data_IF_764016409377
#
_entry.id   IF_764016409377
#
_cell.length_a   1.000
_cell.length_b   1.000
_cell.length_c   1.000
_cell.angle_alpha   90.00
_cell.angle_beta   90.00
_cell.angle_gamma   90.00
#
_symmetry.space_group_name_H-M   'P 1'
#
loop_
_entity.id
_entity.type
_entity.pdbx_description
1 polymer ?
#
# COMPACT_ATOMS: atom_id res chain seq x y z
N UNK A 1 43.70 -3.49 -9.37
CA UNK A 1 42.44 -3.35 -10.27
C UNK A 1 41.79 -4.35 -10.18
N UNK A 2 41.97 -5.73 -9.70
CA UNK A 2 41.97 -7.29 -10.14
C UNK A 2 40.70 -7.39 -8.87
N UNK A 3 41.32 -6.76 -8.10
CA UNK A 3 40.17 -6.79 -6.47
C UNK A 3 38.38 -6.85 -6.88
N UNK A 4 38.91 -5.61 -7.50
CA UNK A 4 37.09 -4.90 -7.24
C UNK A 4 36.54 -5.93 -8.65
N UNK A 5 37.56 -6.28 -9.82
CA UNK A 5 36.61 -6.87 -10.92
C UNK A 5 36.27 -8.73 -10.20
N UNK A 6 37.14 -9.16 -9.24
CA UNK A 6 36.73 -10.01 -8.83
C UNK A 6 35.62 -10.08 -7.42
N UNK A 7 35.31 -9.40 -7.07
CA UNK A 7 34.20 -8.60 -6.11
C UNK A 7 33.02 -8.47 -6.93
N UNK A 8 32.74 -7.89 -8.15
CA UNK A 8 32.01 -7.73 -8.84
C UNK A 8 31.37 -9.27 -9.49
N UNK A 9 32.29 -10.30 -10.20
CA UNK A 9 31.75 -11.40 -10.73
C UNK A 9 31.24 -11.85 -9.50
N UNK A 10 31.68 -12.09 -8.56
CA UNK A 10 30.98 -12.93 -7.64
C UNK A 10 29.71 -12.25 -7.05
N UNK A 11 29.36 -11.26 -7.28
CA UNK A 11 28.01 -10.32 -6.72
C UNK A 11 27.21 -11.25 -8.20
N UNK A 12 27.82 -10.74 -9.34
CA UNK A 12 26.98 -11.64 -10.32
C UNK A 12 26.14 -12.90 -9.84
N UNK A 13 27.44 -13.61 -9.85
CA UNK A 13 26.73 -15.26 -9.57
C UNK A 13 26.26 -15.73 -8.56
N UNK A 14 25.94 -14.63 -7.41
CA UNK A 14 25.43 -15.11 -6.27
C UNK A 14 23.84 -14.25 -6.61
N UNK A 15 24.15 -13.27 -7.47
CA UNK A 15 22.54 -12.67 -7.95
C UNK A 15 22.00 -13.46 -8.76
N UNK A 16 22.66 -14.17 -9.82
CA UNK A 16 22.04 -15.07 -10.84
C UNK A 16 21.41 -15.99 -10.36
N UNK A 17 22.78 -16.87 -8.99
CA UNK A 17 22.23 -17.96 -8.07
C UNK A 17 20.63 -17.91 -7.47
N UNK A 18 20.69 -16.87 -6.57
CA UNK A 18 19.57 -15.94 -6.25
C UNK A 18 18.44 -15.95 -6.70
N UNK A 19 18.33 -15.35 -8.27
CA UNK A 19 17.48 -15.23 -9.15
C UNK A 19 16.93 -16.88 -9.63
N UNK A 20 17.90 -17.76 -10.10
CA UNK A 20 17.73 -19.09 -10.63
C UNK A 20 16.85 -20.03 -8.97
N UNK A 21 17.02 -19.81 -8.16
CA UNK A 21 16.63 -20.63 -6.36
C UNK A 21 15.10 -19.80 -6.40
N UNK A 22 14.87 -18.69 -6.85
CA UNK A 22 13.46 -17.76 -6.34
C UNK A 22 12.46 -18.69 -7.54
N UNK A 23 11.71 -19.18 -6.72
CA UNK A 23 10.19 -19.57 -7.86
C UNK A 23 9.95 -17.94 -7.63
N UNK A 24 9.63 -17.09 -8.90
CA UNK A 24 9.00 -15.95 -8.41
C UNK A 24 7.59 -16.33 -9.12
N UNK A 25 6.59 -16.39 -8.38
CA UNK A 25 5.14 -16.40 -8.88
C UNK A 25 5.24 -15.97 -10.11
N UNK A 26 4.47 -16.32 -10.82
CA UNK A 26 4.16 -15.40 -12.02
C UNK A 26 3.02 -14.57 -11.47
N UNK A 27 2.97 -13.43 -11.73
CA UNK A 27 2.46 -12.27 -11.99
C UNK A 27 0.61 -12.46 -11.63
N UNK A 28 0.09 -11.98 -10.62
CA UNK A 28 -1.30 -12.35 -10.88
C UNK A 28 -2.31 -11.95 -12.19
N UNK A 29 -2.32 -13.23 -12.69
CA UNK A 29 -3.04 -12.95 -13.94
C UNK A 29 -4.52 -12.00 -13.53
N UNK A 30 -4.49 -10.30 -13.91
CA UNK A 30 -5.73 -9.56 -13.46
C UNK A 30 -6.18 -9.71 -13.31
N UNK A 31 -6.82 -9.87 -11.88
CA UNK A 31 -8.26 -10.34 -11.21
C UNK A 31 -9.25 -9.87 -11.94
N UNK A 32 -10.24 -10.58 -12.39
CA UNK A 32 -11.76 -10.35 -13.11
C UNK A 32 -11.82 -8.43 -12.56
N UNK A 33 -11.90 -7.91 -13.63
CA UNK A 33 -12.26 -6.29 -13.56
C UNK A 33 -13.55 -6.69 -13.05
N UNK A 34 -14.05 -6.28 -11.99
CA UNK A 34 -15.26 -6.21 -10.92
C UNK A 34 -16.07 -5.07 -12.58
N UNK A 35 -17.39 -5.55 -13.40
CA UNK A 35 -18.02 -4.59 -13.93
C UNK A 35 -18.14 -3.33 -13.06
N UNK A 36 -17.83 -2.19 -13.84
CA UNK A 36 -18.41 -0.86 -13.17
C UNK A 36 -19.41 -0.91 -12.50
N UNK A 37 -19.70 -0.82 -11.08
CA UNK A 37 -21.07 -0.67 -10.02
C UNK A 37 -21.05 0.64 -11.04
N UNK A 38 -22.33 1.09 -11.34
CA UNK A 38 -22.93 2.14 -11.51
C UNK A 38 -22.80 2.84 -10.04
N UNK A 39 -22.45 2.68 -8.95
CA UNK A 39 -22.57 3.40 -7.77
C UNK A 39 -21.45 3.65 -7.22
N UNK A 40 -20.36 2.91 -7.71
CA UNK A 40 -18.66 3.09 -7.23
C UNK A 40 -18.36 4.98 -8.02
N UNK A 41 -17.65 5.43 -7.30
CA UNK A 41 -17.78 6.55 -7.50
C UNK A 41 -16.02 6.82 -7.65
N UNK A 42 -15.66 5.75 -7.24
CA UNK A 42 -13.82 5.57 -7.08
C UNK A 42 -13.79 4.50 -8.32
N UNK A 43 -12.90 4.93 -9.02
CA UNK A 43 -12.12 3.90 -9.78
C UNK A 43 -11.61 2.95 -9.22
N UNK A 44 -11.13 1.98 -9.73
CA UNK A 44 -10.36 1.01 -9.68
C UNK A 44 -8.98 1.35 -9.29
N UNK A 45 -8.24 2.12 -10.29
CA UNK A 45 -6.75 2.60 -10.45
C UNK A 45 -6.75 3.92 -9.27
N UNK A 46 -8.30 4.62 -8.82
CA UNK A 46 -7.76 5.20 -7.59
C UNK A 46 -8.13 4.77 -6.40
N UNK A 47 -8.42 3.54 -6.62
CA UNK A 47 -8.48 2.64 -5.16
C UNK A 47 -7.42 2.02 -4.76
N UNK A 48 -6.42 1.65 -6.04
CA UNK A 48 -5.45 1.01 -6.13
C UNK A 48 -4.31 2.09 -5.97
N UNK A 49 -4.26 3.20 -6.35
CA UNK A 49 -3.33 4.44 -5.50
C UNK A 49 -3.65 4.62 -4.39
N UNK A 50 -4.98 4.97 -3.71
CA UNK A 50 -5.44 4.91 -2.04
C UNK A 50 -4.47 3.96 -1.56
N UNK A 51 -4.56 2.64 -2.02
CA UNK A 51 -3.87 1.53 -1.16
C UNK A 51 -2.55 1.44 -1.32
N UNK A 52 -1.88 1.93 -1.99
CA UNK A 52 -0.60 2.36 -2.51
C UNK A 52 0.17 3.09 -1.43
N UNK A 53 -0.42 4.46 -1.35
CA UNK A 53 -0.52 5.41 -0.57
C UNK A 53 -0.15 5.37 1.04
N UNK A 54 -1.47 4.70 1.06
CA UNK A 54 -1.20 3.88 3.02
C UNK A 54 -0.67 2.93 3.20
N UNK A 55 -0.18 2.16 2.01
CA UNK A 55 0.21 1.08 2.38
C UNK A 55 1.86 1.66 2.84
N UNK A 56 2.14 2.73 1.87
CA UNK A 56 3.21 3.61 2.17
C UNK A 56 3.52 4.30 3.46
N UNK A 57 2.37 5.10 3.76
CA UNK A 57 2.35 5.52 5.38
C UNK A 57 2.51 4.18 6.56
N UNK A 58 1.74 3.26 5.92
CA UNK A 58 1.75 1.93 7.27
C UNK A 58 3.27 1.70 6.96
N UNK A 59 4.19 1.28 6.42
CA UNK A 59 5.60 0.96 6.58
C UNK A 59 6.52 2.09 6.80
N UNK A 60 6.29 1.89 8.25
CA UNK A 60 6.81 2.64 9.60
C UNK A 60 7.99 2.07 10.02
N UNK A 61 8.05 0.32 9.73
CA UNK A 61 9.12 -0.59 10.64
C UNK A 61 9.78 -1.71 9.26
N UNK A 62 11.20 -1.16 9.18
CA UNK A 62 11.65 -3.11 8.17
C UNK A 62 11.41 -3.78 9.05
N UNK A 63 11.07 -4.01 9.96
CA UNK A 63 11.08 -5.39 10.58
C UNK A 63 10.12 -6.61 10.14
N UNK A 64 10.46 -7.58 9.57
CA UNK A 64 10.04 -8.35 9.16
C UNK A 64 8.90 -9.52 9.77
N UNK A 65 9.08 -9.22 11.12
CA UNK A 65 8.35 -9.49 11.70
C UNK A 65 6.80 -8.70 12.17
N UNK A 66 6.70 -7.77 11.47
CA UNK A 66 5.91 -6.34 11.60
C UNK A 66 4.88 -6.39 10.74
N UNK A 67 4.35 -7.34 10.06
CA UNK A 67 3.16 -7.15 8.73
C UNK A 67 2.21 -5.93 8.80
N UNK A 68 1.77 -5.47 8.96
CA UNK A 68 0.96 -4.19 7.97
C UNK A 68 0.02 -4.82 6.80
N UNK A 69 -1.30 -4.95 6.68
CA UNK A 69 -1.86 -4.73 5.76
C UNK A 69 -3.30 -3.67 5.66
N UNK A 70 -2.70 -2.92 4.58
CA UNK A 70 -4.08 -2.38 4.34
C UNK A 70 -5.21 -2.05 3.31
N UNK A 71 -6.25 -2.00 3.76
CA UNK A 71 -7.47 -2.72 1.99
C UNK A 71 -8.48 -1.01 2.46
N UNK A 72 -8.76 -1.10 1.35
CA UNK A 72 -10.06 0.50 1.18
C UNK A 72 -10.66 -0.64 0.02
N UNK A 73 -11.76 -0.18 1.04
CA UNK A 73 -13.04 -0.87 -0.16
C UNK A 73 -14.23 0.52 0.24
N UNK A 74 -14.71 0.40 -1.50
CA UNK A 74 -16.03 1.39 -1.03
C UNK A 74 -17.38 0.47 -0.91
N UNK A 75 -18.02 0.39 -0.35
CA UNK A 75 -19.29 0.32 0.09
C UNK A 75 -20.65 0.17 -0.18
N UNK A 76 -20.65 2.12 -0.36
CA UNK A 76 -22.07 2.30 -1.02
C UNK A 76 -21.50 4.29 -1.53
N UNK A 77 -22.16 4.66 -2.36
CA UNK A 77 -21.57 6.05 -3.28
C UNK A 77 -20.88 6.96 -2.21
N UNK A 78 -21.40 6.57 -1.08
CA UNK A 78 -20.69 7.97 0.10
C UNK A 78 -20.02 7.46 0.83
N UNK A 79 -19.72 6.06 1.30
CA UNK A 79 -18.81 5.43 2.30
C UNK A 79 -17.54 4.87 1.74
N UNK A 80 -16.25 5.55 1.91
CA UNK A 80 -15.07 4.63 1.98
C UNK A 80 -14.34 4.17 3.36
N UNK A 81 -14.32 2.73 3.58
CA UNK A 81 -13.76 2.27 4.35
C UNK A 81 -12.56 1.46 4.30
N UNK A 82 -11.50 2.27 5.20
CA UNK A 82 -10.15 1.54 5.07
C UNK A 82 -10.35 0.76 6.15
N UNK A 83 -9.39 -0.86 6.05
CA UNK A 83 -9.26 -1.31 7.02
C UNK A 83 -7.58 -1.60 6.94
N UNK A 84 -7.06 -1.63 8.46
CA UNK A 84 -5.55 -1.26 8.77
C UNK A 84 -5.78 -2.91 9.74
N UNK A 85 -4.71 -3.70 9.13
CA UNK A 85 -4.31 -5.00 9.74
C UNK A 85 -2.81 -5.35 10.18
N UNK A 86 -2.18 -5.76 11.23
CA UNK A 86 -1.12 -5.62 11.94
C UNK A 86 -1.21 -6.85 12.53
N UNK A 87 0.48 -7.77 12.33
CA UNK A 87 -0.04 -9.04 13.58
C UNK A 87 0.88 -8.35 14.38
N UNK A 88 1.60 -7.35 14.39
CA UNK A 88 1.93 -6.77 15.73
C UNK A 88 1.50 -5.21 16.18
N UNK A 89 0.96 -5.14 17.29
CA UNK A 89 0.43 -3.94 18.03
C UNK A 89 1.17 -2.98 17.73
N UNK A 90 0.49 -1.93 17.06
CA UNK A 90 1.53 -0.14 16.58
C UNK A 90 0.29 0.60 17.28
N UNK A 91 0.21 1.38 18.16
CA UNK A 91 -0.45 2.52 18.76
C UNK A 91 -0.17 3.41 18.26
N UNK A 92 1.08 3.51 17.87
CA UNK A 92 1.54 5.10 16.94
C UNK A 92 1.26 5.12 15.51
N UNK A 93 1.03 4.04 14.79
CA UNK A 93 0.48 3.92 13.46
C UNK A 93 -1.34 4.34 14.23
N UNK A 94 -1.60 3.56 14.71
CA UNK A 94 -3.56 3.64 14.78
C UNK A 94 -3.69 5.01 15.10
N UNK A 95 -3.04 6.11 15.85
CA UNK A 95 -3.07 6.93 16.14
C UNK A 95 -2.50 8.13 15.15
N UNK A 96 -1.90 7.81 14.59
CA UNK A 96 -1.71 8.71 13.12
C UNK A 96 -2.66 8.24 12.39
N UNK A 97 -3.00 7.35 12.15
CA UNK A 97 -4.06 7.26 10.76
C UNK A 97 -5.51 7.67 11.26
N UNK A 98 -5.57 7.52 12.57
CA UNK A 98 -6.70 8.04 12.91
C UNK A 98 -7.18 9.56 13.11
N UNK A 99 -5.92 10.02 13.20
CA UNK A 99 -5.78 11.73 13.15
C UNK A 99 -5.88 12.12 11.70
N UNK A 100 -4.83 11.37 10.34
CA UNK A 100 -5.20 11.47 9.11
C UNK A 100 -6.42 11.77 8.74
N UNK A 101 -7.16 10.22 9.25
CA UNK A 101 -8.78 10.42 8.50
C UNK A 101 -9.28 11.44 9.31
N UNK A 102 -9.34 12.10 10.18
CA UNK A 102 -10.16 13.40 11.02
C UNK A 102 -9.88 14.51 10.27
N UNK A 103 -8.60 14.60 9.90
CA UNK A 103 -8.30 15.51 8.82
C UNK A 103 -8.71 15.69 7.94
N UNK A 104 -8.80 14.71 7.20
CA UNK A 104 -9.88 14.42 5.73
C UNK A 104 -10.98 14.87 5.98
N UNK A 105 -12.09 14.17 7.03
CA UNK A 105 -13.04 14.78 7.20
C UNK A 105 -13.53 16.29 7.39
N UNK A 106 -12.51 16.55 8.23
CA UNK A 106 -12.81 18.26 8.27
C UNK A 106 -12.60 18.82 6.73
N UNK A 107 -11.60 18.28 5.79
CA UNK A 107 -11.57 18.94 4.52
C UNK A 107 -12.78 18.67 4.04
N UNK A 108 -13.03 17.87 3.45
CA UNK A 108 -14.44 16.96 3.21
C UNK A 108 -15.51 17.55 3.45
N UNK A 109 -15.89 18.21 4.33
CA UNK A 109 -17.38 18.75 4.58
C UNK A 109 -17.42 20.72 3.90
N UNK A 110 -18.05 20.26 2.70
CA UNK A 110 -18.30 21.10 1.74
C UNK A 110 -18.81 22.74 2.58
N UNK A 111 -18.93 22.75 4.34
CA UNK A 111 -19.54 23.84 4.62
C UNK A 111 -18.24 24.61 4.70
N UNK A 112 -17.30 24.48 4.74
CA UNK A 112 -16.23 25.48 5.25
C UNK A 112 -15.18 25.94 4.14
N UNK A 113 -15.37 25.46 3.01
CA UNK A 113 -14.96 26.50 1.87
C UNK A 113 -15.34 27.89 1.29
N UNK A 114 -16.19 27.92 1.67
CA UNK A 114 -17.49 29.33 1.15
C UNK A 114 -16.62 30.44 2.09
N UNK A 115 -15.82 30.64 2.49
CA UNK A 115 -15.10 32.01 3.29
C UNK A 115 -13.73 31.92 3.16
N UNK A 116 -12.92 32.46 2.05
CA UNK A 116 -12.22 32.76 1.78
C UNK A 116 -12.22 34.19 0.39
#
# INVERSE_FOLDING_TARGET
>A
MDAYNAARCRTMEYATLLWSLQEIPEDPSEGPTLPDNPKRVLTFEREKQLADDLAFLASSSDDPNQIKAVCVEENTADEMIVKIASNSPDADMTAGFTELFSIMETVGDPGLCSSA
#
